data_IF_044960748681
#
_entry.id   IF_044960748681
#
_cell.length_a   1.000
_cell.length_b   1.000
_cell.length_c   1.000
_cell.angle_alpha   90.00
_cell.angle_beta   90.00
_cell.angle_gamma   90.00
#
_symmetry.space_group_name_H-M   'P 1'
#
loop_
_entity.id
_entity.type
_entity.pdbx_description
1 polymer ?
#
# COMPACT_ATOMS: atom_id res chain seq x y z
N UNK A 1 -21.36 19.94 -20.89
CA UNK A 1 -20.20 19.81 -19.90
C UNK A 1 -19.32 19.04 -19.25
N UNK A 2 -18.20 19.40 -19.36
CA UNK A 2 -17.18 18.43 -18.85
C UNK A 2 -17.43 17.53 -17.59
N UNK A 3 -18.19 16.63 -18.63
CA UNK A 3 -18.34 15.35 -17.04
C UNK A 3 -17.14 15.02 -16.81
N UNK A 4 -16.41 15.34 -15.48
CA UNK A 4 -15.54 14.97 -14.56
C UNK A 4 -14.32 14.23 -15.36
N UNK A 5 -13.47 14.88 -16.55
CA UNK A 5 -12.38 13.68 -17.23
C UNK A 5 -11.32 13.82 -16.23
N UNK A 6 -10.93 14.30 -15.35
CA UNK A 6 -10.08 13.75 -14.50
C UNK A 6 -10.33 13.62 -13.66
N UNK A 7 -10.10 11.94 -13.13
CA UNK A 7 -10.27 11.65 -12.17
C UNK A 7 -8.76 10.54 -11.35
N UNK A 8 -8.96 11.11 -9.62
CA UNK A 8 -8.03 10.77 -8.49
C UNK A 8 -7.93 9.08 -8.49
N UNK A 9 -6.85 8.87 -8.57
CA UNK A 9 -6.75 7.61 -7.73
C UNK A 9 -5.94 7.62 -6.68
N UNK A 10 -5.43 8.71 -6.29
CA UNK A 10 -4.88 9.03 -4.61
C UNK A 10 -5.92 10.76 -4.52
N UNK A 11 -6.86 10.88 -3.77
CA UNK A 11 -7.86 11.91 -3.71
C UNK A 11 -7.16 12.95 -3.08
N UNK A 12 -7.43 14.11 -4.12
CA UNK A 12 -7.06 15.35 -3.76
C UNK A 12 -7.24 15.90 -1.79
N UNK A 13 -8.46 15.61 -2.04
CA UNK A 13 -8.75 15.48 0.07
C UNK A 13 -7.88 15.41 1.03
N UNK A 14 -7.23 14.21 0.16
CA UNK A 14 -5.78 13.52 1.24
C UNK A 14 -4.58 14.19 0.78
N UNK A 15 -4.62 14.57 -0.05
CA UNK A 15 -3.26 15.07 -0.66
C UNK A 15 -3.51 17.04 -0.26
N UNK A 16 -3.89 17.43 -0.15
CA UNK A 16 -4.03 18.56 0.49
C UNK A 16 -4.13 18.89 1.95
N UNK A 17 -4.09 17.67 2.61
CA UNK A 17 -3.23 17.70 4.08
C UNK A 17 -1.98 17.93 3.99
N UNK A 18 -1.30 17.50 2.94
CA UNK A 18 0.12 17.81 3.03
C UNK A 18 0.50 19.05 1.79
N UNK A 19 -0.49 19.84 1.73
CA UNK A 19 0.18 21.27 1.24
C UNK A 19 1.40 21.75 1.77
N UNK A 20 1.97 22.83 0.49
CA UNK A 20 2.99 23.62 0.83
C UNK A 20 2.36 25.46 1.52
N UNK A 21 1.17 25.18 1.33
CA UNK A 21 0.47 26.58 1.90
C UNK A 21 -0.98 26.14 2.27
N UNK A 22 -1.51 27.41 3.08
CA UNK A 22 -2.67 27.03 3.64
C UNK A 22 -4.40 27.10 2.45
N UNK A 23 -3.70 27.39 1.51
CA UNK A 23 -4.59 27.56 -0.39
C UNK A 23 -5.36 26.30 -0.13
N UNK A 24 -4.30 25.17 0.16
CA UNK A 24 -4.41 23.96 -0.43
C UNK A 24 -4.52 23.31 -1.83
N UNK A 25 -3.28 24.34 -2.36
CA UNK A 25 -3.73 24.14 -4.17
C UNK A 25 -2.36 23.30 -4.37
N UNK A 26 -1.53 23.52 -3.55
CA UNK A 26 -0.21 22.89 -4.25
C UNK A 26 0.61 22.30 -3.81
N UNK A 27 1.55 21.05 -3.45
CA UNK A 27 2.43 20.32 -2.97
C UNK A 27 3.68 20.17 -3.62
N UNK A 28 4.58 19.77 -2.54
CA UNK A 28 6.01 19.65 -2.99
C UNK A 28 6.21 18.07 -3.67
N UNK A 29 6.74 18.19 -4.69
CA UNK A 29 6.68 17.13 -5.16
C UNK A 29 8.43 16.39 -5.63
N UNK A 30 7.89 15.20 -5.25
CA UNK A 30 9.62 14.63 -6.02
C UNK A 30 9.85 13.43 -6.42
N UNK A 31 9.95 13.45 -7.79
CA UNK A 31 9.87 12.75 -9.10
C UNK A 31 11.40 11.81 -9.03
N UNK A 32 10.96 10.49 -8.45
CA UNK A 32 12.27 9.51 -7.96
C UNK A 32 13.13 9.51 -9.44
N UNK A 33 12.25 9.02 -10.36
CA UNK A 33 13.21 8.63 -11.52
C UNK A 33 13.92 9.71 -12.43
N UNK A 34 13.00 10.63 -11.99
CA UNK A 34 13.47 12.01 -12.80
C UNK A 34 14.83 12.97 -12.32
N UNK A 35 14.58 12.10 -10.59
CA UNK A 35 15.41 12.78 -9.50
C UNK A 35 15.15 14.88 -9.16
N UNK A 36 14.26 14.85 -9.72
CA UNK A 36 13.46 16.32 -10.05
C UNK A 36 12.81 16.66 -8.96
N UNK A 37 13.03 17.68 -8.28
CA UNK A 37 12.10 18.75 -7.51
C UNK A 37 11.00 19.39 -8.16
N UNK A 38 10.07 19.62 -8.18
CA UNK A 38 8.61 20.54 -7.73
C UNK A 38 8.13 21.32 -6.77
N UNK A 39 8.70 22.47 -6.89
CA UNK A 39 7.96 23.29 -5.27
C UNK A 39 7.07 23.27 -5.07
N UNK A 40 6.15 23.64 -6.10
CA UNK A 40 4.61 24.39 -6.38
C UNK A 40 3.82 23.28 -6.97
N UNK A 41 3.71 22.06 -7.05
CA UNK A 41 3.13 21.53 -8.22
C UNK A 41 1.43 21.41 -7.98
N UNK A 42 0.73 21.95 -8.82
CA UNK A 42 -0.88 21.70 -8.27
C UNK A 42 -1.70 20.30 -8.31
N UNK A 43 -1.92 20.59 -6.93
CA UNK A 43 -2.99 19.17 -6.52
C UNK A 43 -3.84 18.49 -7.61
N UNK A 44 -4.39 19.43 -7.85
CA UNK A 44 -5.49 19.54 -8.85
C UNK A 44 -5.00 18.34 -10.45
N UNK A 45 -3.62 18.34 -10.48
CA UNK A 45 -3.13 17.57 -11.39
C UNK A 45 -2.14 16.13 -11.40
N UNK A 46 -2.27 16.00 -9.17
CA UNK A 46 -1.87 15.35 -9.07
C UNK A 46 -2.48 13.71 -8.73
N UNK A 47 -1.88 12.45 -9.23
CA UNK A 47 -2.30 11.36 -8.76
C UNK A 47 -3.92 10.94 -9.77
N UNK A 48 -3.83 11.50 -10.92
CA UNK A 48 -5.05 12.00 -11.53
C UNK A 48 -4.87 10.94 -13.12
N UNK A 49 -5.52 10.44 -13.81
CA UNK A 49 -5.83 10.58 -15.10
C UNK A 49 -6.89 10.45 -15.64
N UNK A 50 -7.13 10.84 -16.97
CA UNK A 50 -8.45 10.98 -17.98
C UNK A 50 -9.35 9.86 -17.71
N UNK A 51 -10.87 9.48 -17.09
CA UNK A 51 -11.09 9.01 -17.07
C UNK A 51 -11.07 7.44 -16.39
N UNK A 52 -9.91 7.68 -15.23
CA UNK A 52 -9.47 6.69 -14.82
C UNK A 52 -10.43 5.05 -13.87
N UNK A 53 -11.24 5.20 -13.78
CA UNK A 53 -12.60 5.30 -12.77
C UNK A 53 -13.37 4.73 -14.08
N UNK A 54 -13.57 5.19 -15.86
CA UNK A 54 -14.37 5.14 -16.41
C UNK A 54 -15.38 6.79 -16.54
N UNK A 55 -15.96 6.36 -17.73
CA UNK A 55 -16.59 7.40 -18.20
C UNK A 55 -17.97 7.89 -17.71
N UNK A 56 -18.93 6.63 -16.88
CA UNK A 56 -20.31 6.90 -16.15
C UNK A 56 -20.13 7.50 -15.15
N UNK A 57 -19.13 7.71 -14.22
CA UNK A 57 -18.78 8.74 -13.12
C UNK A 57 -19.71 8.02 -12.25
N UNK A 58 -20.14 6.52 -12.40
CA UNK A 58 -20.93 6.12 -11.01
C UNK A 58 -19.69 5.63 -9.82
N UNK A 59 -18.36 5.21 -9.83
CA UNK A 59 -17.23 4.91 -9.04
C UNK A 59 -16.84 6.48 -8.58
N UNK A 60 -16.82 7.25 -9.05
CA UNK A 60 -16.46 8.69 -9.00
C UNK A 60 -17.34 9.26 -8.05
N UNK A 61 -18.97 9.04 -7.88
CA UNK A 61 -19.94 9.99 -7.09
C UNK A 61 -19.91 8.53 -5.74
N UNK A 62 -19.68 7.51 -5.90
CA UNK A 62 -19.70 6.48 -4.49
C UNK A 62 -18.71 6.65 -4.11
N UNK A 63 -17.22 7.48 -4.67
CA UNK A 63 -16.26 7.72 -3.35
C UNK A 63 -16.17 9.12 -2.69
N UNK A 64 -16.89 10.03 -3.37
CA UNK A 64 -17.28 11.30 -2.56
C UNK A 64 -17.69 11.46 -1.24
N UNK A 65 -18.58 10.64 -1.01
CA UNK A 65 -19.19 10.98 0.85
C UNK A 65 -18.15 10.14 1.60
N UNK A 66 -17.18 9.11 0.91
CA UNK A 66 -16.09 8.24 1.51
C UNK A 66 -14.82 9.71 2.00
N UNK A 67 -14.65 10.42 0.68
CA UNK A 67 -13.56 11.25 0.70
C UNK A 67 -14.52 12.31 1.65
N UNK A 68 -15.35 12.94 1.64
CA UNK A 68 -16.29 13.51 2.27
C UNK A 68 -15.48 13.51 3.74
N UNK A 69 -16.08 12.51 4.36
CA UNK A 69 -15.79 11.52 5.55
C UNK A 69 -14.34 11.85 6.17
N UNK A 70 -13.19 11.13 5.25
CA UNK A 70 -11.86 11.10 5.07
C UNK A 70 -11.25 12.72 5.78
N UNK A 71 -12.32 13.61 4.82
CA UNK A 71 -11.66 15.23 5.26
C UNK A 71 -12.14 15.60 6.66
N UNK A 72 -13.06 15.56 7.12
CA UNK A 72 -13.62 16.10 8.45
C UNK A 72 -12.92 15.48 9.21
N UNK A 73 -12.67 13.74 9.45
CA UNK A 73 -11.84 12.69 10.45
C UNK A 73 -10.55 13.66 10.37
N UNK A 74 -9.63 14.01 9.22
CA UNK A 74 -8.39 14.57 9.48
C UNK A 74 -8.49 15.41 10.37
N UNK A 75 -9.42 16.68 10.01
CA UNK A 75 -8.99 18.02 10.54
C UNK A 75 -9.65 17.68 12.19
N UNK A 76 -10.38 16.58 12.72
CA UNK A 76 -10.69 16.48 14.05
C UNK A 76 -9.00 15.85 14.50
N UNK A 77 -8.85 14.55 13.29
CA UNK A 77 -8.16 13.76 14.83
C UNK A 77 -6.57 14.62 15.19
N UNK A 78 -6.84 16.29 14.36
CA UNK A 78 -5.93 16.67 14.98
C UNK A 78 -5.90 17.93 15.92
N UNK A 79 -7.54 17.55 16.32
CA UNK A 79 -7.62 19.01 17.33
C UNK A 79 -7.42 18.32 19.18
N UNK A 80 -6.90 18.52 19.93
CA UNK A 80 -6.91 18.95 20.92
C UNK A 80 -7.51 17.59 21.83
N UNK A 81 -7.24 16.90 22.16
CA UNK A 81 -7.80 15.64 23.01
C UNK A 81 -8.81 15.33 22.58
N UNK A 82 -8.67 14.85 21.31
CA UNK A 82 -9.25 13.49 20.43
C UNK A 82 -8.85 12.64 20.59
N UNK A 83 -9.76 11.46 21.01
CA UNK A 83 -9.48 9.92 20.80
C UNK A 83 -9.96 8.79 19.98
N UNK A 84 -8.97 7.99 19.49
CA UNK A 84 -9.51 7.30 18.73
C UNK A 84 -11.02 6.36 18.43
N UNK A 85 -12.15 6.66 18.55
CA UNK A 85 -13.48 5.76 18.65
C UNK A 85 -12.85 4.25 17.69
N UNK A 86 -13.83 3.27 18.17
CA UNK A 86 -13.68 2.23 16.95
C UNK A 86 -14.26 2.53 15.78
N UNK A 87 -15.35 3.14 15.83
CA UNK A 87 -16.06 3.78 14.15
C UNK A 87 -14.88 4.23 13.31
N UNK A 88 -13.63 5.11 14.11
CA UNK A 88 -12.87 5.72 13.65
C UNK A 88 -12.04 5.26 13.18
N UNK A 89 -11.38 4.03 14.05
CA UNK A 89 -10.56 2.91 13.50
C UNK A 89 -10.95 1.93 12.40
N UNK A 90 -12.35 1.80 12.37
CA UNK A 90 -12.89 0.85 11.31
C UNK A 90 -12.63 1.72 10.14
N UNK A 91 -13.59 2.68 10.21
CA UNK A 91 -13.19 3.54 8.87
C UNK A 91 -11.78 3.91 8.61
N UNK A 92 -11.10 4.15 9.23
CA UNK A 92 -9.88 4.09 8.59
C UNK A 92 -8.66 3.39 8.40
N UNK A 93 -9.23 2.09 8.87
CA UNK A 93 -8.57 0.31 8.14
C UNK A 93 -9.51 0.56 6.84
N UNK A 94 -10.35 1.04 6.72
CA UNK A 94 -11.47 0.62 5.60
C UNK A 94 -11.07 1.90 4.14
N UNK A 95 -10.66 2.86 4.92
CA UNK A 95 -10.17 3.64 4.00
C UNK A 95 -8.43 3.60 3.22
N UNK A 96 -7.91 2.83 4.06
CA UNK A 96 -6.96 2.31 3.99
C UNK A 96 -6.42 1.56 3.19
N UNK A 97 -7.45 0.72 3.12
CA UNK A 97 -7.46 -0.54 2.01
C UNK A 97 -8.06 -0.59 0.66
N UNK A 98 -8.92 0.63 0.60
CA UNK A 98 -9.63 1.32 -0.71
C UNK A 98 -8.41 1.98 -0.72
N UNK A 99 -7.57 2.76 -0.57
CA UNK A 99 -6.69 3.41 -1.39
C UNK A 99 -5.45 2.30 -1.55
N UNK A 100 -5.04 1.14 -0.94
CA UNK A 100 -4.40 -0.17 -1.53
C UNK A 100 -4.65 -0.96 -2.77
N UNK A 101 -6.12 -0.61 -2.94
CA UNK A 101 -6.75 -1.38 -4.05
C UNK A 101 -6.95 -0.59 -5.13
N UNK A 102 -7.26 0.77 -5.03
CA UNK A 102 -7.78 1.81 -6.16
C UNK A 102 -6.34 2.80 -6.82
N UNK A 103 -5.26 2.62 -6.55
CA UNK A 103 -4.11 3.89 -6.98
C UNK A 103 -4.03 3.03 -8.40
N UNK A 104 -3.15 3.65 -9.50
CA UNK A 104 -2.68 3.37 -10.60
C UNK A 104 -1.59 1.88 -10.37
N UNK A 105 -0.68 1.89 -9.31
CA UNK A 105 0.21 1.07 -9.14
C UNK A 105 -0.69 -0.40 -8.62
N UNK A 106 -1.65 -0.43 -8.05
CA UNK A 106 -2.86 -1.84 -7.90
C UNK A 106 -3.31 -2.05 -9.38
N UNK A 107 -3.89 -1.28 -10.11
CA UNK A 107 -4.80 -1.17 -11.64
C UNK A 107 -3.51 -2.10 -12.33
N UNK A 108 -2.36 -1.75 -12.20
CA UNK A 108 -1.49 -2.23 -13.06
C UNK A 108 -0.89 -3.49 -12.78
N UNK A 109 -0.64 -3.55 -11.35
CA UNK A 109 -0.32 -5.31 -11.13
C UNK A 109 -1.42 -5.93 -11.68
N UNK A 110 -3.28 -6.01 -11.67
CA UNK A 110 -3.88 -6.27 -11.98
C UNK A 110 -3.56 -6.77 -14.07
N UNK A 111 -3.32 -5.49 -14.31
CA UNK A 111 -3.33 -5.83 -15.84
C UNK A 111 -1.83 -7.03 -15.86
N UNK A 112 -0.36 -6.73 -15.42
CA UNK A 112 0.53 -7.69 -15.79
C UNK A 112 0.24 -9.03 -15.38
N UNK A 113 -1.42 -9.21 -14.27
CA UNK A 113 -1.52 -10.35 -14.09
C UNK A 113 -2.07 -11.30 -15.23
N UNK A 114 -3.35 -10.29 -16.11
CA UNK A 114 -4.10 -10.84 -16.98
C UNK A 114 -3.10 -10.95 -18.61
N UNK A 115 -1.83 -10.18 -18.34
CA UNK A 115 -1.12 -10.51 -19.49
C UNK A 115 -0.20 -11.33 -19.37
N UNK A 116 0.38 -11.66 -17.68
CA UNK A 116 0.52 -13.26 -17.64
C UNK A 116 -0.28 -14.55 -17.86
N UNK A 117 -0.91 -14.23 -17.93
CA UNK A 117 -2.16 -15.46 -18.14
C UNK A 117 -2.38 -15.78 -19.33
N UNK A 118 -3.00 -14.46 -20.24
CA UNK A 118 -2.77 -14.89 -21.52
C UNK A 118 -1.92 -14.80 -22.24
N UNK A 119 -0.58 -14.76 -21.78
CA UNK A 119 0.89 -15.50 -22.45
C UNK A 119 1.06 -17.55 -22.10
N UNK A 120 0.03 -17.81 -20.62
CA UNK A 120 0.48 -19.42 -20.81
C UNK A 120 -1.18 -20.38 -21.46
N UNK A 121 -2.23 -19.23 -21.49
CA UNK A 121 -3.45 -19.80 -21.96
C UNK A 121 -3.40 -19.95 -23.35
N UNK A 122 -2.82 -18.67 -24.18
CA UNK A 122 -2.78 -18.32 -25.47
C UNK A 122 -4.09 -17.79 -25.91
N UNK A 123 -4.74 -17.29 -24.70
CA UNK A 123 -6.19 -16.39 -24.84
C UNK A 123 -5.94 -14.97 -25.31
N UNK A 124 -6.10 -14.45 -26.52
CA UNK A 124 -5.62 -12.98 -26.94
C UNK A 124 -6.96 -12.36 -26.73
N UNK A 125 -7.68 -12.92 -26.30
CA UNK A 125 -9.43 -12.45 -26.38
C UNK A 125 -9.47 -11.44 -24.77
N UNK A 126 -8.34 -11.65 -23.59
CA UNK A 126 -8.64 -11.01 -22.58
C UNK A 126 -7.72 -10.11 -22.31
N UNK A 127 -7.77 -9.13 -22.75
CA UNK A 127 -7.21 -7.45 -22.28
C UNK A 127 -7.51 -6.85 -21.60
N UNK A 128 -7.41 -6.79 -20.20
CA UNK A 128 -7.33 -6.13 -19.12
C UNK A 128 -7.38 -4.70 -19.16
N UNK A 129 -8.00 -3.57 -19.41
CA UNK A 129 -7.30 -2.45 -19.43
C UNK A 129 -7.24 -1.86 -17.56
N UNK A 130 -6.48 -1.06 -17.52
CA UNK A 130 -6.73 -0.09 -16.30
C UNK A 130 -7.82 0.25 -15.73
N UNK A 131 -8.76 0.80 -16.85
CA UNK A 131 -10.11 1.31 -16.11
C UNK A 131 -10.88 -0.01 -16.06
N UNK A 132 -10.73 -1.22 -16.35
CA UNK A 132 -11.54 -2.52 -15.99
C UNK A 132 -10.80 -3.12 -14.03
N UNK A 133 -9.39 -2.93 -14.71
CA UNK A 133 -8.67 -3.44 -13.13
C UNK A 133 -9.26 -2.61 -12.28
N UNK A 134 -9.17 -1.41 -12.22
CA UNK A 134 -9.97 -0.26 -10.71
C UNK A 134 -11.29 -0.82 -10.46
N UNK A 135 -12.48 -0.89 -11.95
CA UNK A 135 -13.67 -1.56 -11.12
C UNK A 135 -13.54 -2.46 -10.82
N UNK A 136 -12.49 -4.20 -11.16
CA UNK A 136 -12.74 -4.76 -10.38
C UNK A 136 -12.24 -4.85 -9.07
N UNK A 137 -11.24 -3.63 -8.74
CA UNK A 137 -10.93 -3.99 -7.67
C UNK A 137 -11.61 -2.93 -6.67
N UNK A 138 -12.73 -2.41 -7.13
CA UNK A 138 -13.50 -1.53 -6.28
C UNK A 138 -14.61 -2.53 -6.20
N UNK A 139 -15.06 -3.49 -6.93
CA UNK A 139 -15.80 -4.35 -6.45
C UNK A 139 -15.31 -5.41 -5.15
N UNK A 140 -14.20 -6.16 -5.77
CA UNK A 140 -13.64 -6.24 -4.31
C UNK A 140 -13.03 -6.54 -3.11
N UNK A 141 -13.13 -4.91 -3.24
CA UNK A 141 -13.05 -4.07 -1.98
C UNK A 141 -14.39 -4.63 -1.07
N UNK A 142 -15.42 -4.63 -1.72
CA UNK A 142 -16.65 -5.14 -0.97
C UNK A 142 -16.36 -6.64 -0.05
N UNK A 143 -16.38 -7.50 -1.05
CA UNK A 143 -15.68 -8.35 -0.15
C UNK A 143 -14.43 -8.86 0.38
N UNK A 144 -13.46 -8.22 0.60
CA UNK A 144 -12.44 -7.86 1.36
C UNK A 144 -12.47 -7.02 2.60
N UNK A 145 -13.25 -6.41 2.67
CA UNK A 145 -13.40 -5.27 3.55
C UNK A 145 -13.19 -6.01 5.21
N UNK A 146 -13.60 -6.81 5.26
CA UNK A 146 -13.80 -7.24 6.75
C UNK A 146 -11.82 -8.00 6.50
N UNK A 147 -11.17 -8.44 5.84
CA UNK A 147 -9.64 -8.49 6.23
C UNK A 147 -8.88 -8.29 6.99
N UNK A 148 -9.27 -7.05 7.07
CA UNK A 148 -8.28 -6.01 8.06
C UNK A 148 -9.00 -5.78 9.13
N UNK A 149 -9.85 -6.02 9.74
CA UNK A 149 -11.28 -5.85 10.75
C UNK A 149 -10.20 -5.84 12.27
N UNK A 150 -9.86 -6.94 12.07
CA UNK A 150 -9.10 -7.59 13.38
C UNK A 150 -7.87 -7.06 13.90
N UNK A 151 -7.34 -6.12 12.77
CA UNK A 151 -6.20 -5.60 12.79
C UNK A 151 -6.19 -4.14 14.07
N UNK A 152 -5.52 -4.03 14.85
CA UNK A 152 -5.78 -2.94 16.08
C UNK A 152 -5.25 -1.56 15.11
N UNK A 153 -5.59 -0.47 15.49
CA UNK A 153 -5.30 1.00 15.01
C UNK A 153 -4.21 1.92 16.10
N UNK A 154 -2.94 2.15 15.76
CA UNK A 154 -2.75 3.36 16.61
C UNK A 154 -2.46 4.95 15.77
N UNK A 155 -2.65 5.72 15.98
CA UNK A 155 -2.90 7.01 15.31
C UNK A 155 -1.25 7.27 16.07
N UNK A 156 -0.18 7.76 15.13
CA UNK A 156 1.40 7.59 15.66
C UNK A 156 1.36 9.74 15.33
N UNK A 157 1.50 10.59 16.49
CA UNK A 157 2.06 11.76 16.31
C UNK A 157 3.48 12.09 16.83
N UNK A 158 3.85 12.89 15.58
CA UNK A 158 5.27 13.15 15.14
C UNK A 158 5.25 14.61 16.26
N UNK A 159 5.91 14.60 17.07
CA UNK A 159 6.54 15.78 18.24
C UNK A 159 7.89 15.97 17.91
N UNK A 160 8.58 15.92 16.40
CA UNK A 160 9.68 15.99 16.13
C UNK A 160 9.39 17.18 14.54
N UNK A 161 10.67 18.14 14.07
CA UNK A 161 10.82 18.85 13.33
C UNK A 161 10.80 17.84 11.95
N UNK A 162 11.06 16.74 11.74
CA UNK A 162 10.84 16.22 10.74
C UNK A 162 9.76 16.08 10.30
N UNK A 163 9.03 15.70 8.80
CA UNK A 163 7.60 15.79 8.23
C UNK A 163 7.14 14.10 8.46
N UNK A 164 6.22 13.52 8.30
CA UNK A 164 6.26 12.55 7.52
C UNK A 164 5.47 12.81 6.09
N UNK A 165 5.76 12.02 5.46
CA UNK A 165 5.76 12.52 3.96
C UNK A 165 4.57 11.41 3.33
N UNK A 166 4.35 11.53 2.27
CA UNK A 166 3.17 10.87 1.33
C UNK A 166 3.99 10.60 0.00
N UNK A 167 3.22 9.46 -0.91
CA UNK A 167 3.29 9.08 -2.07
C UNK A 167 1.84 9.11 -2.89
N UNK A 168 2.31 8.66 -4.37
CA UNK A 168 1.22 8.80 -5.46
C UNK A 168 0.93 6.94 -4.81
N UNK A 169 1.11 6.18 -4.04
CA UNK A 169 0.84 4.94 -3.66
C UNK A 169 0.91 5.00 -2.34
N UNK A 170 -0.08 5.66 -1.32
CA UNK A 170 0.34 6.27 -0.04
C UNK A 170 -0.01 4.86 0.50
N UNK A 171 -0.82 3.81 0.72
CA UNK A 171 -1.15 3.19 1.53
C UNK A 171 -0.06 1.72 1.77
N UNK A 172 0.42 1.70 2.43
CA UNK A 172 1.72 0.31 2.21
C UNK A 172 1.09 -0.53 3.39
N UNK A 173 1.30 -1.62 2.62
CA UNK A 173 1.34 -2.81 3.43
C UNK A 173 2.55 -3.54 3.45
N UNK A 174 3.14 -3.90 4.85
CA UNK A 174 4.67 -4.17 4.85
C UNK A 174 4.38 -5.22 6.28
N UNK A 175 5.58 -6.30 6.06
CA UNK A 175 5.76 -7.41 7.44
C UNK A 175 6.91 -7.26 8.08
N UNK A 176 7.29 -6.85 9.12
CA UNK A 176 8.49 -6.74 8.99
C UNK A 176 9.23 -8.14 9.69
N UNK A 177 8.07 -8.92 10.23
CA UNK A 177 8.62 -10.41 10.98
C UNK A 177 8.72 -11.05 9.94
N UNK A 178 7.71 -11.48 8.70
CA UNK A 178 7.82 -12.03 7.57
C UNK A 178 9.07 -12.07 7.17
N UNK A 179 9.95 -10.63 6.51
CA UNK A 179 11.04 -10.33 5.86
C UNK A 179 12.26 -10.48 6.95
N UNK A 180 11.76 -11.04 8.52
CA UNK A 180 13.06 -11.59 9.03
C UNK A 180 13.46 -12.76 9.14
N UNK A 181 12.29 -13.64 9.27
CA UNK A 181 11.67 -14.71 9.76
C UNK A 181 12.30 -16.03 8.92
N UNK A 182 13.50 -16.64 9.29
CA UNK A 182 13.81 -18.15 7.86
C UNK A 182 12.43 -18.83 7.51
N UNK A 183 11.68 -18.95 8.18
CA UNK A 183 10.13 -20.32 7.99
C UNK A 183 9.48 -19.13 6.70
N UNK A 184 10.03 -17.98 6.92
CA UNK A 184 8.63 -17.05 6.03
C UNK A 184 9.76 -16.88 3.92
N UNK A 185 11.15 -16.88 4.36
CA UNK A 185 12.09 -16.46 3.38
C UNK A 185 11.47 -17.24 2.01
N UNK A 186 10.94 -18.01 1.79
CA UNK A 186 10.23 -18.59 0.19
C UNK A 186 8.83 -18.19 -0.26
N UNK A 187 8.28 -17.49 1.22
CA UNK A 187 6.69 -17.23 0.98
C UNK A 187 6.65 -15.79 0.87
N UNK A 188 5.39 -15.29 0.07
CA UNK A 188 5.13 -13.79 0.22
C UNK A 188 3.99 -13.99 1.21
N UNK A 189 3.36 -12.89 1.37
CA UNK A 189 2.54 -12.04 2.31
C UNK A 189 1.26 -11.20 1.52
N UNK A 190 0.26 -11.19 2.17
CA UNK A 190 -0.96 -10.48 2.00
C UNK A 190 -1.99 -9.82 2.87
N UNK A 191 -2.70 -9.34 2.83
CA UNK A 191 -3.28 -8.79 3.47
C UNK A 191 -4.25 -9.82 4.74
N UNK A 192 -4.22 -11.35 4.75
CA UNK A 192 -4.69 -11.90 5.22
C UNK A 192 -3.69 -12.65 6.12
N UNK A 193 -2.07 -12.28 5.91
CA UNK A 193 -1.17 -12.71 6.28
C UNK A 193 -0.59 -12.29 8.08
N UNK A 194 -0.04 -13.21 9.00
CA UNK A 194 0.28 -13.07 9.91
C UNK A 194 1.63 -11.77 10.12
N UNK A 195 1.57 -11.03 10.70
CA UNK A 195 2.80 -9.63 11.29
C UNK A 195 2.21 -8.58 10.14
N UNK A 196 1.11 -7.99 9.49
CA UNK A 196 1.11 -7.70 9.10
C UNK A 196 0.66 -6.12 9.56
N UNK A 197 1.39 -5.41 8.76
CA UNK A 197 1.33 -3.81 9.22
C UNK A 197 1.37 -2.95 8.09
N UNK A 198 -0.18 -2.04 8.39
CA UNK A 198 -0.42 -1.15 7.06
C UNK A 198 -0.42 0.32 7.77
N UNK A 199 -0.24 1.20 6.92
CA UNK A 199 0.95 2.85 7.43
C UNK A 199 0.03 3.75 6.35
N UNK A 200 -0.18 4.38 6.72
CA UNK A 200 -1.27 5.85 6.17
C UNK A 200 -0.46 7.03 6.76
N UNK A 201 0.17 7.80 6.53
CA UNK A 201 0.44 9.19 6.83
C UNK A 201 -1.15 10.07 6.43
N UNK A 202 -1.21 10.52 7.26
CA UNK A 202 -2.47 11.08 6.94
C UNK A 202 -2.20 12.28 7.00
N UNK A 203 -1.55 12.74 7.99
CA UNK A 203 -0.90 14.95 7.69
C UNK A 203 0.84 14.55 7.47
N UNK A 204 1.34 15.52 7.36
CA UNK A 204 2.96 15.78 7.92
C UNK A 204 3.43 15.27 9.41
N UNK A 205 2.33 15.56 10.47
CA UNK A 205 2.24 15.40 12.05
C UNK A 205 1.35 14.26 12.61
N UNK A 206 0.94 13.45 11.78
CA UNK A 206 -0.55 12.13 12.12
C UNK A 206 0.04 11.02 11.12
N UNK A 207 0.39 10.05 11.64
CA UNK A 207 0.11 9.03 10.65
C UNK A 207 -0.38 8.01 11.21
N UNK A 208 -1.04 6.66 10.68
CA UNK A 208 -1.73 5.84 10.83
C UNK A 208 -1.27 4.18 10.94
N UNK A 209 -0.79 3.70 11.86
CA UNK A 209 -0.99 1.97 11.56
C UNK A 209 -1.46 1.27 12.55
N UNK A 210 -2.32 0.27 11.45
CA UNK A 210 -2.95 -0.80 11.74
C UNK A 210 -1.98 -1.59 11.83
N UNK A 211 -2.33 -3.00 12.71
CA UNK A 211 -1.05 -3.48 13.05
C UNK A 211 -1.69 -4.72 13.44
N UNK A 212 -1.19 -5.85 13.24
CA UNK A 212 -1.20 -7.30 13.75
C UNK A 212 -0.72 -7.50 15.52
N UNK A 213 -2.22 -7.28 16.02
CA UNK A 213 -1.92 -7.43 17.51
C UNK A 213 -1.67 -9.22 17.92
N UNK A 214 -1.33 -10.04 17.09
CA UNK A 214 -0.51 -11.18 18.22
C UNK A 214 0.59 -11.09 17.66
N UNK A 215 1.32 -10.39 16.95
CA UNK A 215 2.72 -10.42 16.50
C UNK A 215 3.34 -8.98 17.09
N UNK A 216 2.61 -8.45 17.34
CA UNK A 216 3.13 -6.76 17.69
C UNK A 216 2.62 -6.08 18.70
N UNK A 217 3.26 -5.16 19.48
CA UNK A 217 2.79 -4.14 20.65
C UNK A 217 3.39 -2.99 20.04
N UNK A 218 2.67 -1.72 20.42
CA UNK A 218 2.77 -0.51 20.23
C UNK A 218 2.66 -0.05 21.79
N UNK A 219 3.44 0.87 22.22
CA UNK A 219 2.88 1.85 23.73
C UNK A 219 2.31 2.94 23.74
N UNK A 220 1.17 2.71 22.98
CA UNK A 220 0.34 3.35 22.86
C UNK A 220 -1.13 3.70 24.00
N UNK A 221 -1.69 4.93 24.42
CA UNK A 221 -2.21 5.69 25.24
C UNK A 221 -3.51 6.00 24.41
N UNK A 222 -4.87 5.64 24.90
CA UNK A 222 -5.78 5.85 24.23
C UNK A 222 -6.22 6.51 22.67
N UNK A 223 -5.29 5.07 21.88
CA UNK A 223 -5.04 4.90 20.77
C UNK A 223 -3.68 5.76 20.09
N UNK A 224 -3.45 6.67 20.91
CA UNK A 224 -1.74 7.63 20.09
C UNK A 224 -0.58 7.16 21.05
N UNK A 225 0.40 6.89 19.88
CA UNK A 225 1.85 6.93 20.48
C UNK A 225 2.46 8.12 19.60
N UNK A 226 3.35 8.78 20.73
CA UNK A 226 4.39 10.34 20.28
C UNK A 226 5.22 9.85 20.41
N UNK A 227 6.07 10.10 18.76
CA UNK A 227 7.27 9.78 18.36
C UNK A 227 8.02 11.36 18.46
N UNK A 228 9.39 10.77 19.47
CA UNK A 228 10.32 12.13 19.82
C UNK A 228 11.74 12.11 19.01
N UNK A 229 12.04 10.58 18.15
CA UNK A 229 12.83 11.08 17.37
C UNK A 229 12.85 11.28 15.84
N UNK A 230 13.40 11.62 15.37
CA UNK A 230 13.83 11.69 14.22
C UNK A 230 13.93 10.56 12.87
N UNK A 231 14.80 9.45 13.98
CA UNK A 231 14.96 8.12 13.27
C UNK A 231 13.50 7.30 12.79
N UNK A 232 12.78 7.12 13.75
CA UNK A 232 11.50 6.63 13.57
C UNK A 232 10.59 7.43 12.54
N UNK A 233 10.79 8.49 12.39
CA UNK A 233 10.26 9.26 11.20
C UNK A 233 10.74 8.70 9.92
N UNK A 234 11.77 8.72 9.97
CA UNK A 234 13.15 8.71 8.67
C UNK A 234 12.56 7.37 8.20
N UNK A 235 12.40 6.11 9.23
CA UNK A 235 12.18 4.64 9.17
C UNK A 235 10.04 4.75 8.23
N UNK A 236 9.54 5.58 8.90
CA UNK A 236 8.46 5.39 8.73
C UNK A 236 8.26 6.11 6.82
N UNK A 237 8.71 7.24 6.89
CA UNK A 237 9.19 7.97 5.21
C UNK A 237 10.03 6.61 4.27
N UNK A 238 10.69 6.05 4.89
CA UNK A 238 11.70 5.05 3.97
C UNK A 238 10.66 4.24 3.43
N UNK A 239 9.50 3.92 3.91
CA UNK A 239 8.52 3.07 3.62
C UNK A 239 7.61 3.44 2.48
N UNK A 240 7.50 5.03 2.53
CA UNK A 240 6.61 5.89 1.70
C UNK A 240 7.38 5.80 0.28
N UNK A 241 8.85 5.84 0.74
CA UNK A 241 10.04 5.84 -0.53
C UNK A 241 10.26 4.51 -1.56
N UNK A 242 9.74 3.53 -0.99
CA UNK A 242 9.77 2.12 -1.21
C UNK A 242 8.82 1.33 -1.74
N UNK A 243 7.56 2.25 -1.33
CA UNK A 243 5.92 1.83 -1.54
C UNK A 243 5.86 2.84 -2.95
N UNK A 244 6.42 4.04 -2.87
CA UNK A 244 5.22 5.19 -4.10
C UNK A 244 5.86 4.81 -5.34
N UNK A 245 5.34 4.89 -6.03
CA UNK A 245 5.50 4.53 -7.59
C UNK A 245 6.27 5.10 -8.31
N UNK A 246 6.41 6.48 -9.04
CA UNK A 246 7.43 7.65 -9.26
C UNK A 246 7.36 8.48 -8.14
N UNK A 247 6.30 9.27 -7.21
CA UNK A 247 6.21 10.33 -6.60
C UNK A 247 6.33 10.57 -5.05
N UNK A 248 7.05 11.26 -4.31
CA UNK A 248 6.96 11.71 -3.45
C UNK A 248 6.03 12.59 -3.03
N UNK A 249 5.44 13.11 -2.19
CA UNK A 249 4.96 14.51 -1.46
C UNK A 249 4.81 15.09 -0.46
N UNK A 250 5.41 16.14 0.19
CA UNK A 250 6.26 16.34 1.43
C UNK A 250 5.26 18.30 1.46
N UNK A 251 4.99 19.09 2.68
CA UNK A 251 4.44 20.03 3.08
C UNK A 251 5.46 21.09 2.87
N UNK A 252 6.85 20.75 2.56
CA UNK A 252 7.75 22.26 2.69
C UNK A 252 8.99 22.32 1.15
N UNK A 253 8.63 23.61 0.82
CA UNK A 253 9.38 23.64 -0.33
C UNK A 253 10.79 23.55 -0.39
N UNK A 254 11.32 23.43 0.91
CA UNK A 254 12.98 23.23 1.35
C UNK A 254 13.31 21.63 1.98
N UNK A 255 12.13 20.54 1.33
CA UNK A 255 12.51 19.40 1.52
C UNK A 255 13.94 18.87 0.71
N UNK A 256 13.60 19.38 -0.55
CA UNK A 256 14.46 18.82 -1.27
C UNK A 256 16.24 17.72 -0.79
N UNK A 257 16.47 18.11 -0.20
CA UNK A 257 18.16 17.49 0.71
C UNK A 257 17.38 16.38 1.53
N UNK A 258 16.23 16.25 2.01
CA UNK A 258 15.62 15.01 2.77
C UNK A 258 15.06 14.11 1.90
N UNK A 259 14.33 14.63 0.32
CA UNK A 259 14.06 13.69 -0.11
C UNK A 259 15.36 12.90 -1.00
N UNK A 260 16.22 13.87 -1.56
CA UNK A 260 17.25 13.39 -1.95
C UNK A 260 17.84 12.41 -0.95
N UNK A 261 18.13 12.83 -0.02
CA UNK A 261 18.69 11.58 1.66
C UNK A 261 18.02 10.30 1.36
N UNK A 262 16.63 10.25 1.34
CA UNK A 262 15.65 9.44 1.52
C UNK A 262 15.87 8.42 0.48
N UNK A 263 16.49 9.42 -0.76
CA UNK A 263 16.17 8.54 -2.02
C UNK A 263 17.50 7.68 -2.63
N UNK A 264 18.63 8.25 -1.64
CA UNK A 264 20.44 7.64 -2.03
C UNK A 264 20.04 6.31 -0.44
N UNK A 265 19.27 6.77 0.12
CA UNK A 265 19.38 5.51 1.05
C UNK A 265 18.49 4.27 0.47
N UNK A 266 17.68 3.87 -0.44
CA UNK A 266 16.89 3.32 -0.84
C UNK A 266 16.54 3.01 -2.31
N UNK A 267 17.50 3.74 -2.94
CA UNK A 267 17.71 2.90 -4.56
C UNK A 267 17.95 1.96 -5.07
N UNK A 268 18.81 1.22 -4.01
CA UNK A 268 19.19 -0.17 -4.29
C UNK A 268 18.47 -1.29 -3.63
N UNK A 269 17.67 -1.02 -2.43
CA UNK A 269 17.09 -1.70 -2.21
C UNK A 269 15.17 -1.39 -2.83
N UNK A 270 14.86 -1.02 -3.14
CA UNK A 270 13.58 -0.34 -4.27
C UNK A 270 13.91 -1.58 -5.11
N UNK A 271 12.36 -2.38 -5.44
CA UNK A 271 12.37 -3.37 -6.13
C UNK A 271 12.41 -2.93 -7.70
N UNK A 272 12.78 -3.14 -8.44
CA UNK A 272 12.81 -3.20 -9.89
C UNK A 272 11.39 -3.57 -10.46
N UNK A 273 10.75 -4.68 -10.09
CA UNK A 273 9.40 -4.76 -10.40
C UNK A 273 8.92 -5.37 -9.07
N UNK A 274 7.28 -5.54 -9.02
CA UNK A 274 7.36 -5.53 -7.96
C UNK A 274 6.53 -6.62 -7.15
N UNK A 275 6.13 -7.43 -8.85
CA UNK A 275 5.32 -8.56 -9.00
C UNK A 275 6.45 -9.48 -9.63
N UNK A 276 6.74 -11.09 -9.22
CA UNK A 276 7.35 -12.11 -9.89
C UNK A 276 5.84 -12.93 -10.64
N UNK A 277 5.43 -13.30 -11.66
CA UNK A 277 5.29 -14.32 -12.38
C UNK A 277 6.08 -15.41 -11.69
N UNK A 278 5.14 -16.46 -11.34
CA UNK A 278 6.12 -17.63 -11.27
C UNK A 278 4.94 -18.69 -12.04
N UNK A 279 5.63 -19.71 -13.04
CA UNK A 279 4.85 -20.33 -13.88
C UNK A 279 5.64 -21.69 -13.87
N UNK A 280 4.61 -22.68 -13.54
CA UNK A 280 4.72 -24.06 -12.94
C UNK A 280 3.78 -25.12 -14.21
N UNK A 281 4.75 -26.15 -14.46
CA UNK A 281 4.12 -26.77 -15.56
C UNK A 281 4.04 -28.24 -14.55
N UNK A 282 2.91 -29.19 -14.70
CA UNK A 282 2.77 -30.48 -14.40
C UNK A 282 3.84 -31.65 -14.39
N UNK A 283 4.72 -31.77 -13.72
CA UNK A 283 5.57 -32.77 -13.42
C UNK A 283 5.26 -34.42 -13.00
N UNK A 284 4.53 -34.52 -12.11
CA UNK A 284 4.03 -35.80 -11.90
C UNK A 284 2.37 -35.85 -11.35
N UNK A 285 2.10 -37.05 -11.37
CA UNK A 285 0.44 -37.37 -10.33
C UNK A 285 0.85 -38.49 -9.72
N UNK A 286 0.70 -38.60 -8.45
CA UNK A 286 0.86 -39.67 -7.66
C UNK A 286 -0.45 -39.56 -6.88
N UNK A 287 -0.74 -40.81 -6.39
CA UNK A 287 -2.12 -40.93 -4.99
C UNK A 287 -3.00 -39.55 -5.05
N UNK A 288 -3.49 -39.44 -6.23
CA UNK A 288 -4.63 -38.12 -6.36
C UNK A 288 -4.10 -36.90 -6.30
N UNK A 289 -3.10 -36.75 -5.92
CA UNK A 289 -2.11 -34.95 -5.37
C UNK A 289 -1.11 -34.89 -7.35
N UNK A 290 -1.50 -33.64 -7.61
CA UNK A 290 -0.84 -33.01 -8.67
C UNK A 290 0.52 -32.73 -8.08
N UNK A 291 2.23 -33.30 -8.51
CA UNK A 291 2.66 -31.84 -8.44
C UNK A 291 3.15 -31.04 -9.50
N UNK A 292 3.49 -29.78 -9.35
CA UNK A 292 4.02 -28.96 -10.27
C UNK A 292 5.37 -28.71 -10.08
N UNK A 293 6.05 -28.52 -11.40
CA UNK A 293 7.59 -27.91 -11.25
C UNK A 293 7.41 -26.68 -11.71
N UNK A 294 8.51 -25.87 -11.32
CA UNK A 294 8.80 -24.27 -11.64
C UNK A 294 9.57 -24.49 -12.90
N UNK A 295 8.99 -23.82 -13.95
CA UNK A 295 9.51 -23.10 -15.06
C UNK A 295 9.74 -21.42 -15.42
N UNK A 296 10.85 -21.38 -16.13
CA UNK A 296 11.37 -19.85 -16.21
C UNK A 296 10.00 -19.21 -17.23
N UNK A 297 9.46 -20.00 -18.03
CA UNK A 297 8.48 -19.48 -19.15
C UNK A 297 7.98 -20.67 -19.44
N UNK A 298 6.22 -20.42 -19.87
CA UNK A 298 5.08 -21.16 -19.80
C UNK A 298 5.97 -22.17 -21.33
N UNK A 299 7.05 -21.82 -22.66
CA UNK A 299 7.38 -22.29 -23.85
C UNK A 299 8.39 -23.42 -23.40
N UNK A 300 9.13 -23.19 -22.47
CA UNK A 300 10.50 -24.03 -22.00
C UNK A 300 10.14 -25.22 -22.45
N UNK A 301 8.91 -26.00 -21.96
CA UNK A 301 8.69 -27.74 -22.22
C UNK A 301 7.30 -27.60 -22.94
N UNK A 302 6.75 -28.69 -23.85
CA UNK A 302 5.05 -28.56 -23.79
C UNK A 302 4.78 -29.41 -22.78
N UNK A 303 3.70 -29.03 -22.58
CA UNK A 303 2.80 -29.20 -21.19
C UNK A 303 1.43 -29.37 -21.42
N UNK A 304 1.33 -30.42 -21.10
CA UNK A 304 -1.23 -30.10 -20.92
C UNK A 304 -1.49 -29.43 -19.75
N UNK A 305 -0.74 -29.20 -18.33
CA UNK A 305 -1.24 -28.29 -17.40
C UNK A 305 -0.23 -27.47 -17.25
N UNK A 306 -0.39 -25.97 -16.81
CA UNK A 306 0.60 -25.35 -16.29
C UNK A 306 -0.51 -24.52 -15.13
N UNK A 307 0.39 -24.09 -14.18
CA UNK A 307 -0.27 -23.22 -12.91
C UNK A 307 0.69 -21.43 -13.02
N UNK A 308 -0.35 -20.56 -13.29
CA UNK A 308 0.49 -18.99 -12.97
C UNK A 308 0.38 -18.88 -11.52
N UNK A 309 1.00 -18.01 -10.92
CA UNK A 309 0.99 -17.23 -9.60
C UNK A 309 1.67 -15.52 -9.76
N UNK A 310 1.24 -14.91 -9.63
CA UNK A 310 1.58 -13.67 -9.46
C UNK A 310 2.04 -13.34 -7.90
N UNK A 311 3.19 -13.55 -7.32
CA UNK A 311 3.80 -13.35 -5.71
C UNK A 311 4.23 -12.03 -6.07
N UNK A 312 3.95 -10.93 -5.14
CA UNK A 312 4.10 -9.66 -4.93
C UNK A 312 5.64 -9.40 -4.03
N UNK A 313 6.61 -8.60 -4.33
CA UNK A 313 8.19 -8.68 -4.36
C UNK A 313 7.79 -7.35 -2.95
N UNK A 314 8.18 -8.04 -1.53
CA UNK A 314 8.93 -6.67 -0.58
C UNK A 314 9.90 -7.22 -0.28
N UNK A 315 10.41 -5.63 0.80
CA UNK A 315 11.70 -5.23 0.77
C UNK A 315 11.73 -4.62 2.08
N UNK A 316 12.50 -5.31 3.07
CA UNK A 316 12.72 -4.43 3.97
C UNK A 316 13.84 -3.00 3.78
N UNK A 317 12.41 -2.11 4.66
CA UNK A 317 13.74 -0.74 4.56
C UNK A 317 14.67 -0.56 5.23
N UNK A 318 15.76 0.48 4.97
CA UNK A 318 16.94 0.61 5.47
C UNK A 318 17.37 0.31 7.28
N UNK A 319 15.45 0.98 8.04
CA UNK A 319 15.76 0.88 9.63
C UNK A 319 14.24 0.54 9.72
N UNK A 320 13.77 -0.13 10.87
CA UNK A 320 12.33 -0.42 11.22
C UNK A 320 11.88 0.89 12.26
N UNK A 321 10.78 1.26 12.51
CA UNK A 321 10.48 1.84 13.13
C UNK A 321 10.50 1.50 14.49
N UNK A 322 11.27 1.78 15.86
CA UNK A 322 11.79 1.18 17.13
C UNK A 322 10.28 1.45 17.79
N UNK A 323 9.10 2.05 17.44
CA UNK A 323 7.72 2.22 18.02
C UNK A 323 7.25 0.76 17.49
N UNK A 324 7.20 -0.13 16.94
CA UNK A 324 6.64 -0.72 16.73
C UNK A 324 7.52 -2.13 17.33
N UNK A 325 7.15 -3.06 17.85
CA UNK A 325 8.10 -4.18 18.97
C UNK A 325 7.61 -5.24 19.02
N UNK A 326 7.71 -6.31 19.39
CA UNK A 326 7.24 -8.04 18.94
C UNK A 326 6.53 -7.42 20.25
N UNK A 327 5.08 -8.56 19.92
CA UNK A 327 4.44 -8.56 21.33
C UNK A 327 5.35 -9.87 22.40
N UNK A 328 4.76 -9.23 23.78
CA UNK A 328 5.89 -10.69 24.58
C UNK A 328 4.78 -11.74 24.72
N UNK A 329 5.14 -12.98 24.19
CA UNK A 329 4.34 -14.35 23.88
C UNK A 329 3.37 -13.87 22.38
N UNK A 330 3.58 -13.45 21.65
CA UNK A 330 3.37 -13.06 20.39
C UNK A 330 3.07 -14.56 19.69
N UNK A 331 2.69 -14.95 18.53
CA UNK A 331 2.81 -15.93 18.08
C UNK A 331 2.51 -15.97 16.51
N UNK A 332 2.13 -16.74 15.38
CA UNK A 332 1.99 -16.65 14.06
C UNK A 332 0.86 -18.17 13.60
N UNK A 333 0.32 -18.27 13.46
CA UNK A 333 -0.39 -19.66 13.00
C UNK A 333 0.43 -20.05 11.56
N UNK A 334 0.16 -21.54 10.70
CA UNK A 334 0.19 -21.91 9.51
C UNK A 334 -0.21 -23.46 10.01
N UNK A 335 -0.65 -23.55 9.08
CA UNK A 335 -0.84 -25.51 8.23
C UNK A 335 -0.18 -26.00 7.60
N UNK A 336 1.06 -25.78 7.16
CA UNK A 336 2.09 -26.09 6.48
C UNK A 336 1.94 -26.14 5.00
N UNK A 337 0.58 -25.42 4.64
CA UNK A 337 0.15 -24.76 3.06
C UNK A 337 0.80 -24.01 2.31
N UNK A 338 0.68 -23.94 0.74
CA UNK A 338 1.15 -22.69 0.18
C UNK A 338 0.77 -21.11 0.91
N UNK A 339 -0.29 -21.31 1.24
CA UNK A 339 -1.26 -20.22 2.36
C UNK A 339 -0.39 -19.27 3.00
N UNK A 340 0.79 -20.01 3.75
CA UNK A 340 1.88 -19.44 4.86
C UNK A 340 1.36 -19.20 5.79
N UNK A 341 1.72 -17.92 6.51
CA UNK A 341 1.40 -17.96 7.77
C UNK A 341 0.38 -16.70 7.68
N UNK A 342 -1.24 -16.89 8.28
CA UNK A 342 -2.31 -17.19 8.35
C UNK A 342 -2.43 -15.98 9.62
N UNK A 343 -3.45 -14.69 9.62
CA UNK A 343 -3.96 -14.43 11.29
C UNK A 343 -5.52 -14.98 11.51
N UNK A 344 -5.53 -15.16 12.72
CA UNK A 344 -6.56 -15.88 13.14
C UNK A 344 -7.59 -14.39 13.29
N UNK A 345 -8.29 -14.55 12.28
CA UNK A 345 -9.72 -13.60 12.06
C UNK A 345 -10.88 -13.70 13.00
#
# INVERSE_FOLDING_TARGET
MASNKNQHYVPQCYLKNFSTDDSKASICLYNLDRKKLVKTAPIKNQCSKNYFYGEDLVLEKALQPIEGRFSAMVRTIEEPNYILSEKDEAFLKQFWLLQYLRTEAASRRNVELAEGMSKVTGATDFKLEIKDAVQQSMRSFFDVKYIVSDLKVCLVKNNTSTDFITSDDPAVLTNWWHLLDKRAELQSFGLGSAGCLLILPLSPKVLMVAYDGDVYSLPKSKGWLRLKSKFDVDSFNYLQVLNCRANLYGCKTDIEKYFLRLHDKVIDIKPKQRHKINYAILDEVSDGAKRYKLVESPDVEEHEEALVHSQPIYVAPPTWPRAIKWKNKGFVVTNGTGVGFIRVI
#
